data_IF_346630940131
#
_entry.id   IF_346630940131
#
_cell.length_a   1.000
_cell.length_b   1.000
_cell.length_c   1.000
_cell.angle_alpha   90.00
_cell.angle_beta   90.00
_cell.angle_gamma   90.00
#
_symmetry.space_group_name_H-M   'P 1'
#
loop_
_entity.id
_entity.type
_entity.pdbx_description
1 polymer ?
#
# COMPACT_ATOMS: atom_id res chain seq x y z
N UNK A 1 12.30 -26.01 21.45
CA UNK A 1 11.32 -26.84 22.29
C UNK A 1 11.19 -26.04 23.52
N UNK A 2 11.55 -26.04 24.77
CA UNK A 2 11.00 -25.66 25.77
C UNK A 2 10.98 -24.37 25.54
N UNK A 3 11.56 -23.07 24.80
CA UNK A 3 10.89 -21.95 24.67
C UNK A 3 10.26 -21.45 23.76
N UNK A 4 9.68 -22.33 22.84
CA UNK A 4 8.62 -22.39 22.16
C UNK A 4 7.25 -22.80 22.78
N UNK A 5 7.55 -23.55 23.92
CA UNK A 5 6.42 -23.72 24.69
C UNK A 5 6.35 -22.77 25.96
N UNK A 6 7.10 -22.03 26.46
CA UNK A 6 7.21 -20.55 27.08
C UNK A 6 6.51 -19.61 26.62
N UNK A 7 6.57 -19.34 25.41
CA UNK A 7 5.80 -18.11 24.61
C UNK A 7 4.60 -18.93 24.04
N UNK A 8 4.31 -19.93 24.21
CA UNK A 8 2.76 -20.34 23.97
C UNK A 8 2.22 -19.99 25.56
N UNK A 9 2.91 -20.51 26.35
CA UNK A 9 2.22 -19.85 27.62
C UNK A 9 1.93 -18.50 27.81
N UNK A 10 2.91 -17.55 27.64
CA UNK A 10 2.99 -16.66 27.55
C UNK A 10 1.75 -15.75 26.51
N UNK A 11 1.11 -16.33 25.77
CA UNK A 11 -0.21 -16.02 25.04
C UNK A 11 0.41 -15.11 23.64
N UNK A 12 1.51 -15.52 23.42
CA UNK A 12 2.63 -14.54 22.55
C UNK A 12 2.59 -15.74 20.89
N UNK A 13 2.53 -17.24 20.87
CA UNK A 13 2.21 -18.03 19.89
C UNK A 13 0.63 -18.74 20.06
N UNK A 14 -0.06 -19.38 18.96
CA UNK A 14 -0.93 -19.65 19.26
C UNK A 14 -0.80 -21.48 19.87
N UNK A 15 -1.56 -21.96 20.72
CA UNK A 15 -1.33 -22.93 20.82
C UNK A 15 -1.64 -24.39 20.32
N UNK A 16 -1.90 -24.12 18.76
CA UNK A 16 -1.88 -25.58 17.91
C UNK A 16 -0.38 -25.15 17.44
N UNK A 17 0.26 -24.25 17.30
CA UNK A 17 1.86 -24.33 17.09
C UNK A 17 2.78 -25.22 17.61
N UNK A 18 2.26 -26.04 18.65
CA UNK A 18 3.46 -26.61 19.50
C UNK A 18 3.76 -27.75 18.76
N UNK A 19 3.02 -28.75 17.95
CA UNK A 19 3.16 -29.67 17.25
C UNK A 19 4.35 -29.68 16.29
N UNK A 20 3.78 -28.40 15.46
CA UNK A 20 4.77 -27.75 14.52
C UNK A 20 5.88 -27.73 14.75
N UNK A 21 5.65 -27.05 16.14
CA UNK A 21 6.99 -26.40 16.51
C UNK A 21 8.21 -26.84 17.32
N UNK A 22 7.68 -28.26 17.85
CA UNK A 22 8.67 -28.88 18.72
C UNK A 22 9.50 -30.15 18.03
N UNK A 23 9.19 -30.08 16.42
CA UNK A 23 10.21 -30.83 15.51
C UNK A 23 11.83 -29.60 14.97
N UNK A 24 11.67 -28.57 16.06
CA UNK A 24 12.73 -27.40 15.99
C UNK A 24 14.16 -28.69 15.65
N UNK A 25 14.77 -28.28 14.96
CA UNK A 25 16.45 -28.45 15.09
C UNK A 25 17.00 -26.78 14.81
N UNK A 26 18.22 -26.69 16.06
CA UNK A 26 19.24 -25.54 16.05
C UNK A 26 20.03 -25.52 14.86
N UNK A 27 20.07 -24.63 14.04
CA UNK A 27 21.31 -24.16 13.12
C UNK A 27 22.28 -22.75 13.84
N UNK A 28 22.58 -23.53 14.41
CA UNK A 28 23.75 -21.99 15.64
C UNK A 28 24.93 -21.63 14.22
N UNK A 29 25.22 -22.62 12.77
CA UNK A 29 26.29 -21.87 11.58
C UNK A 29 25.66 -20.60 11.11
N UNK A 30 24.06 -20.76 10.90
CA UNK A 30 23.12 -19.53 10.19
C UNK A 30 23.05 -18.81 11.32
N UNK A 31 22.80 -18.90 12.41
CA UNK A 31 22.78 -17.22 13.65
C UNK A 31 23.97 -16.97 14.20
N UNK A 32 25.17 -17.50 13.61
CA UNK A 32 26.60 -16.79 13.34
C UNK A 32 27.06 -16.28 12.17
N UNK A 33 26.15 -16.62 11.31
CA UNK A 33 26.54 -16.37 9.99
C UNK A 33 26.17 -14.85 9.43
N UNK A 34 25.11 -14.79 10.16
CA UNK A 34 24.55 -12.68 9.82
C UNK A 34 25.20 -12.04 10.15
N UNK A 35 25.03 -10.94 9.03
CA UNK A 35 25.72 -9.65 9.52
C UNK A 35 25.30 -8.79 10.43
N UNK A 36 26.37 -8.20 10.68
CA UNK A 36 25.73 -7.03 12.18
C UNK A 36 24.71 -6.34 11.94
N UNK A 37 24.87 -5.70 10.54
CA UNK A 37 23.53 -4.85 9.97
C UNK A 37 22.25 -5.81 10.26
N UNK A 38 22.12 -7.43 9.63
CA UNK A 38 21.46 -8.57 9.45
C UNK A 38 20.72 -8.69 11.23
N UNK A 39 21.73 -9.01 11.89
CA UNK A 39 21.43 -9.18 13.31
C UNK A 39 21.05 -7.86 14.28
N UNK A 40 21.26 -6.70 13.91
CA UNK A 40 20.68 -5.41 14.20
C UNK A 40 19.55 -5.07 13.59
N UNK A 41 19.15 -5.18 13.06
CA UNK A 41 17.52 -5.54 11.93
C UNK A 41 16.55 -6.19 12.79
N UNK A 42 17.24 -7.98 12.56
CA UNK A 42 16.66 -8.87 13.72
C UNK A 42 15.94 -8.54 14.68
N UNK A 43 16.88 -8.04 15.61
CA UNK A 43 17.16 -7.83 17.20
C UNK A 43 16.68 -6.47 17.43
N UNK A 44 16.60 -5.49 16.60
CA UNK A 44 16.03 -3.94 16.78
C UNK A 44 14.71 -3.66 16.06
N UNK A 45 14.41 -4.18 14.68
CA UNK A 45 13.66 -4.38 14.23
C UNK A 45 12.38 -4.89 14.32
N UNK A 46 12.26 -5.46 15.39
CA UNK A 46 11.11 -6.35 15.88
C UNK A 46 11.04 -7.50 15.05
N UNK A 47 12.05 -8.20 14.26
CA UNK A 47 11.81 -9.42 13.60
C UNK A 47 11.70 -11.01 14.75
N UNK A 48 12.35 -10.73 15.41
CA UNK A 48 12.31 -11.75 16.66
C UNK A 48 11.19 -11.10 17.25
N UNK A 49 10.52 -12.53 17.75
CA UNK A 49 9.73 -12.11 18.97
C UNK A 49 10.05 -11.97 20.53
N UNK A 50 9.10 -11.30 21.32
CA UNK A 50 9.94 -10.48 22.81
C UNK A 50 9.24 -11.16 23.97
N UNK A 51 9.47 -11.59 24.76
CA UNK A 51 8.83 -11.62 25.87
C UNK A 51 7.95 -10.80 26.54
N UNK A 52 7.49 -11.01 27.69
CA UNK A 52 6.52 -9.84 28.33
C UNK A 52 7.39 -8.76 29.09
N UNK A 53 8.84 -8.73 29.12
CA UNK A 53 9.54 -7.98 29.56
C UNK A 53 10.30 -7.29 28.84
N UNK A 54 10.02 -7.42 27.35
CA UNK A 54 10.72 -7.24 26.35
C UNK A 54 12.42 -7.85 25.48
N UNK A 55 12.51 -8.74 26.42
CA UNK A 55 13.53 -9.77 26.55
C UNK A 55 13.53 -10.40 24.74
N UNK A 56 14.86 -10.34 24.08
CA UNK A 56 14.55 -11.26 23.04
C UNK A 56 14.23 -12.92 23.16
N UNK A 57 12.87 -13.30 22.50
CA UNK A 57 12.73 -14.49 23.52
C UNK A 57 12.91 -15.83 21.86
N UNK A 58 13.32 -15.23 21.24
CA UNK A 58 13.91 -16.43 19.89
C UNK A 58 15.79 -16.29 19.37
N UNK A 59 15.63 -17.30 18.47
CA UNK A 59 16.92 -17.17 17.62
C UNK A 59 16.66 -16.84 16.02
N UNK A 60 17.58 -16.22 14.88
CA UNK A 60 17.07 -16.12 14.18
C UNK A 60 16.72 -17.60 13.36
N UNK A 61 17.52 -18.74 13.61
CA UNK A 61 17.01 -20.13 13.28
C UNK A 61 15.46 -20.26 13.92
N UNK A 62 15.50 -19.86 14.86
CA UNK A 62 13.87 -20.44 15.32
C UNK A 62 12.86 -19.76 14.92
N UNK A 63 12.85 -18.38 14.49
CA UNK A 63 12.16 -17.49 13.92
C UNK A 63 12.01 -17.82 12.67
N UNK A 64 12.93 -18.14 12.03
CA UNK A 64 13.04 -18.90 10.38
C UNK A 64 12.58 -20.84 10.72
N UNK A 65 12.66 -21.19 11.78
CA UNK A 65 11.47 -22.16 12.06
C UNK A 65 9.90 -22.27 12.28
N UNK A 66 9.55 -21.39 13.27
CA UNK A 66 8.20 -20.48 13.21
C UNK A 66 7.74 -20.08 11.92
N UNK A 67 8.58 -19.18 10.83
CA UNK A 67 8.01 -19.35 9.92
C UNK A 67 7.61 -20.20 8.58
N UNK A 68 8.89 -21.10 8.65
CA UNK A 68 8.52 -22.51 7.87
C UNK A 68 7.69 -22.86 8.01
N UNK A 69 7.40 -23.41 9.32
CA UNK A 69 6.11 -24.19 9.75
C UNK A 69 4.50 -23.85 9.83
N UNK A 70 4.50 -21.93 9.48
CA UNK A 70 3.31 -21.44 9.53
C UNK A 70 3.11 -21.71 8.23
N UNK A 71 3.89 -21.17 7.15
CA UNK A 71 3.22 -21.71 5.47
C UNK A 71 2.71 -23.18 5.21
N UNK A 72 4.03 -24.16 6.02
CA UNK A 72 3.72 -25.47 5.38
C UNK A 72 2.49 -26.25 6.08
N UNK A 73 2.10 -26.78 4.90
CA UNK A 73 1.02 -27.95 5.27
C UNK A 73 1.46 -29.12 6.17
N UNK A 74 2.63 -29.96 5.98
CA UNK A 74 3.29 -30.91 6.30
C UNK A 74 4.89 -30.34 6.86
N UNK A 75 5.10 -31.52 7.81
CA UNK A 75 6.58 -31.08 8.05
C UNK A 75 8.02 -31.66 7.35
N UNK A 76 8.10 -32.65 6.34
CA UNK A 76 8.44 -32.06 5.63
C UNK A 76 8.73 -31.09 4.32
N UNK A 77 8.29 -30.18 4.24
CA UNK A 77 7.61 -29.20 3.42
C UNK A 77 8.41 -28.27 4.38
N UNK A 78 8.11 -28.23 5.56
CA UNK A 78 8.45 -27.01 6.89
C UNK A 78 9.67 -27.34 6.69
N UNK A 79 10.20 -28.49 6.65
CA UNK A 79 12.02 -28.40 6.58
C UNK A 79 12.67 -28.06 5.59
N UNK A 80 12.04 -28.26 4.01
CA UNK A 80 12.61 -27.61 3.16
C UNK A 80 13.06 -26.09 2.89
N UNK A 81 11.72 -25.98 3.57
CA UNK A 81 11.49 -24.09 3.46
C UNK A 81 12.53 -23.20 4.76
N UNK A 82 12.63 -24.30 5.93
CA UNK A 82 13.50 -23.62 7.01
C UNK A 82 15.24 -24.23 6.27
N UNK A 83 15.27 -24.80 5.94
CA UNK A 83 16.42 -25.70 4.86
C UNK A 83 17.07 -24.09 3.76
N UNK A 84 15.90 -23.70 2.98
CA UNK A 84 15.73 -22.69 2.19
C UNK A 84 16.09 -21.47 2.90
N UNK A 85 15.35 -20.66 3.72
CA UNK A 85 15.83 -19.78 4.54
C UNK A 85 17.18 -19.39 5.32
N UNK A 86 17.32 -20.67 6.03
CA UNK A 86 18.54 -20.82 6.97
C UNK A 86 19.74 -20.83 5.79
N UNK A 87 19.79 -21.39 4.67
CA UNK A 87 20.97 -21.09 3.44
C UNK A 87 20.39 -19.10 2.47
N UNK A 88 19.88 -18.76 3.12
CA UNK A 88 19.68 -17.87 2.54
C UNK A 88 19.36 -17.67 1.03
N UNK A 89 18.56 -18.85 0.26
CA UNK A 89 18.15 -18.99 -0.84
C UNK A 89 16.65 -18.48 -0.91
N UNK A 90 15.96 -18.05 0.42
CA UNK A 90 14.43 -17.60 -0.06
C UNK A 90 14.66 -16.72 1.58
N UNK A 91 14.22 -15.42 1.03
CA UNK A 91 13.99 -14.35 2.45
C UNK A 91 12.55 -14.12 2.48
N UNK A 92 11.70 -14.22 3.33
CA UNK A 92 10.27 -14.24 3.27
C UNK A 92 10.58 -12.74 3.68
N UNK A 93 9.25 -12.20 3.32
CA UNK A 93 8.42 -11.07 3.37
C UNK A 93 8.69 -10.25 4.81
N UNK A 94 8.72 -9.37 5.37
CA UNK A 94 8.60 -8.84 6.93
C UNK A 94 7.31 -9.53 7.67
N UNK A 95 6.23 -9.12 6.90
CA UNK A 95 4.75 -10.02 7.72
C UNK A 95 4.84 -11.36 8.14
N UNK A 96 5.79 -11.92 7.43
CA UNK A 96 5.98 -13.84 8.36
C UNK A 96 6.64 -13.79 9.29
N UNK A 97 7.93 -12.62 9.31
CA UNK A 97 8.43 -12.59 10.71
C UNK A 97 8.19 -12.45 11.66
N UNK A 98 7.05 -11.38 11.58
CA UNK A 98 6.22 -10.76 12.52
C UNK A 98 5.05 -11.33 13.02
N UNK A 99 3.98 -12.63 12.29
CA UNK A 99 3.39 -12.75 12.50
C UNK A 99 2.98 -13.92 12.39
N UNK A 100 4.18 -15.14 12.14
CA UNK A 100 3.85 -16.36 12.11
C UNK A 100 3.39 -16.95 13.05
N UNK A 101 2.29 -17.85 13.40
CA UNK A 101 1.90 -18.58 14.97
C UNK A 101 1.75 -17.45 15.62
N UNK A 102 1.77 -16.37 15.36
CA UNK A 102 1.01 -15.21 16.22
C UNK A 102 -0.93 -14.79 16.22
N UNK A 103 -1.22 -14.19 17.12
CA UNK A 103 -2.37 -14.19 17.16
C UNK A 103 -3.55 -13.37 15.76
N UNK A 104 -2.05 -12.52 15.37
CA UNK A 104 -2.62 -11.78 14.14
C UNK A 104 -2.06 -12.44 12.87
N UNK A 105 -1.32 -13.23 12.61
CA UNK A 105 -1.20 -14.36 11.42
C UNK A 105 -1.38 -13.83 10.04
N UNK A 106 -1.19 -12.32 9.60
CA UNK A 106 -1.31 -11.67 8.57
C UNK A 106 0.20 -12.12 7.91
N UNK A 107 -0.17 -12.61 6.57
CA UNK A 107 1.17 -12.81 5.67
C UNK A 107 1.56 -11.89 4.51
N UNK A 108 0.33 -11.00 4.14
CA UNK A 108 0.67 -10.32 3.09
C UNK A 108 1.23 -9.13 3.44
N UNK A 109 2.22 -8.69 2.54
CA UNK A 109 2.83 -6.95 2.98
C UNK A 109 1.93 -5.55 2.51
N UNK A 110 0.99 -6.01 1.23
CA UNK A 110 0.89 -4.99 0.62
C UNK A 110 -0.87 -5.08 0.45
N UNK A 111 -1.48 -4.20 0.49
CA UNK A 111 -3.03 -4.10 0.16
C UNK A 111 -3.11 -3.03 -0.83
N UNK A 112 -4.38 -3.34 -1.63
CA UNK A 112 -5.04 -2.50 -2.59
C UNK A 112 -6.24 -2.09 -1.92
N UNK A 113 -6.76 -0.85 -1.89
CA UNK A 113 -8.14 -0.53 -1.37
C UNK A 113 -8.81 0.38 -1.99
N UNK A 114 -9.74 0.38 -3.33
CA UNK A 114 -10.49 1.11 -3.62
C UNK A 114 -10.94 2.29 -2.82
N UNK A 115 -10.91 3.35 -3.58
CA UNK A 115 -11.50 4.68 -3.07
C UNK A 115 -12.75 5.33 -4.18
N UNK A 116 -13.90 5.41 -3.67
CA UNK A 116 -15.07 6.15 -4.62
C UNK A 116 -15.62 6.93 -4.12
N UNK A 117 -16.18 7.64 -5.19
CA UNK A 117 -16.72 8.99 -4.53
C UNK A 117 -17.57 9.19 -4.09
N UNK A 118 -17.68 8.81 -2.66
CA UNK A 118 -18.65 9.22 -1.54
C UNK A 118 -17.86 9.43 -0.29
N UNK A 119 -18.41 9.65 0.61
CA UNK A 119 -17.71 10.10 2.24
C UNK A 119 -18.06 8.82 2.62
N UNK A 120 -18.72 7.49 2.78
CA UNK A 120 -18.94 6.90 3.60
C UNK A 120 -20.15 5.89 3.39
N UNK A 121 -19.96 4.33 3.32
CA UNK A 121 -21.19 3.44 3.40
C UNK A 121 -22.16 3.56 4.13
N UNK A 122 -22.33 4.42 4.97
CA UNK A 122 -23.18 4.90 6.51
C UNK A 122 -24.22 5.47 5.16
N UNK A 123 -24.02 6.39 4.39
CA UNK A 123 -24.85 7.21 3.63
C UNK A 123 -25.09 6.79 2.05
N UNK A 124 -24.01 5.97 1.56
CA UNK A 124 -23.74 4.87 0.39
C UNK A 124 -23.47 3.48 0.29
N UNK A 125 -24.78 2.87 0.95
CA UNK A 125 -24.05 1.09 1.39
C UNK A 125 -24.12 0.25 -0.14
N UNK A 126 -23.21 -0.26 0.24
CA UNK A 126 -22.49 -1.15 -0.68
C UNK A 126 -21.62 -0.46 -1.49
N UNK A 127 -21.12 0.40 -1.19
CA UNK A 127 -19.63 1.49 -2.20
C UNK A 127 -18.60 1.28 -0.37
N UNK A 128 -17.73 1.03 -1.19
CA UNK A 128 -16.45 1.49 -0.63
C UNK A 128 -15.75 3.11 -0.66
N UNK A 129 -16.10 4.14 0.20
CA UNK A 129 -16.47 5.01 0.25
C UNK A 129 -14.95 5.84 1.18
N UNK A 130 -14.39 6.85 1.16
CA UNK A 130 -13.29 7.56 1.55
C UNK A 130 -13.11 7.12 3.29
N UNK A 131 -13.90 7.22 3.91
CA UNK A 131 -13.75 7.02 5.26
C UNK A 131 -13.96 5.65 5.66
N UNK A 132 -14.72 5.03 5.10
CA UNK A 132 -14.55 3.58 4.94
C UNK A 132 -12.98 2.84 4.93
N UNK A 133 -12.64 3.27 3.98
CA UNK A 133 -11.09 3.33 3.21
C UNK A 133 -10.25 3.54 4.08
N UNK A 134 -10.29 4.92 4.71
CA UNK A 134 -9.51 5.07 5.66
C UNK A 134 -9.35 4.42 7.06
N UNK A 135 -10.31 4.11 7.71
CA UNK A 135 -10.53 2.71 8.53
C UNK A 135 -10.03 1.14 8.18
N UNK A 136 -10.56 1.18 7.30
CA UNK A 136 -9.99 -0.36 6.59
C UNK A 136 -8.65 -0.20 6.82
N UNK A 137 -7.67 1.41 5.97
CA UNK A 137 -6.54 1.33 5.66
C UNK A 137 -5.81 1.58 7.40
N UNK A 138 -6.49 1.99 8.57
CA UNK A 138 -5.76 2.07 9.62
C UNK A 138 -5.66 0.31 10.36
N UNK A 139 -6.89 -0.35 10.17
CA UNK A 139 -6.84 -2.41 10.73
C UNK A 139 -5.83 -2.55 9.90
N UNK A 140 -5.25 -2.42 8.53
CA UNK A 140 -4.01 -3.18 7.64
C UNK A 140 -3.06 -2.47 8.19
N UNK A 141 -2.45 -1.34 8.51
CA UNK A 141 -1.22 -0.79 8.89
C UNK A 141 -1.34 -0.90 10.16
N UNK A 142 -1.86 -1.37 11.32
CA UNK A 142 -2.15 -2.13 12.45
C UNK A 142 -1.27 -3.53 12.87
N UNK A 143 -2.09 -3.93 11.58
CA UNK A 143 -1.32 -5.33 11.39
C UNK A 143 -0.07 -5.52 10.88
N UNK A 144 0.40 -4.54 10.70
CA UNK A 144 2.13 -4.02 9.80
C UNK A 144 1.85 -4.57 8.44
N UNK A 145 0.70 -4.09 7.38
CA UNK A 145 0.99 -4.39 5.83
C UNK A 145 0.76 -2.69 5.87
N UNK A 146 1.18 -2.40 4.54
CA UNK A 146 1.13 -1.61 3.36
C UNK A 146 -0.01 -0.82 2.84
N UNK A 147 -0.34 -0.26 2.58
CA UNK A 147 -1.65 0.10 1.58
C UNK A 147 -1.44 1.25 0.57
N UNK A 148 -2.09 1.06 -0.81
CA UNK A 148 -1.89 1.26 -1.67
C UNK A 148 -3.54 1.93 -2.24
N UNK A 149 -3.54 3.05 -2.77
CA UNK A 149 -4.85 3.48 -3.21
C UNK A 149 -5.14 4.33 -4.38
N UNK A 150 -6.22 4.02 -4.96
CA UNK A 150 -6.51 4.73 -6.27
C UNK A 150 -7.90 5.94 -6.36
N UNK A 151 -6.87 7.05 -6.44
CA UNK A 151 -7.97 8.16 -6.00
C UNK A 151 -8.49 8.61 -7.78
N UNK A 152 -8.05 8.18 -8.35
CA UNK A 152 -8.54 8.77 -9.55
C UNK A 152 -10.50 8.53 -9.69
N UNK A 153 -11.34 7.95 -9.02
CA UNK A 153 -12.16 8.05 -9.29
C UNK A 153 -13.30 9.43 -7.96
N UNK A 154 -12.38 9.78 -7.94
CA UNK A 154 -12.32 10.88 -6.58
C UNK A 154 -12.71 12.35 -7.73
N UNK A 155 -14.12 13.11 -7.80
CA UNK A 155 -13.86 14.05 -8.74
C UNK A 155 -12.97 15.04 -8.29
N UNK A 156 -12.87 16.01 -9.36
CA UNK A 156 -11.95 17.36 -9.01
C UNK A 156 -12.53 18.42 -8.54
N UNK A 157 -11.32 19.10 -7.91
CA UNK A 157 -11.55 20.11 -7.34
C UNK A 157 -12.08 21.39 -8.09
N UNK A 158 -13.23 21.95 -7.70
CA UNK A 158 -14.18 23.55 -8.35
C UNK A 158 -15.31 21.90 -9.07
N UNK A 159 -15.54 20.96 -8.44
CA UNK A 159 -16.61 20.20 -9.23
C UNK A 159 -17.74 20.76 -8.02
N UNK A 160 -19.10 20.07 -8.81
CA UNK A 160 -20.44 20.43 -7.64
C UNK A 160 -20.67 19.47 -7.28
N UNK A 161 -20.76 19.85 -5.68
CA UNK A 161 -21.18 18.89 -4.42
C UNK A 161 -22.79 18.44 -4.69
N UNK A 162 -23.21 17.66 -5.51
CA UNK A 162 -24.99 17.59 -5.12
C UNK A 162 -25.82 17.23 -3.90
N UNK A 163 -26.35 18.36 -3.68
CA UNK A 163 -26.99 18.63 -2.38
C UNK A 163 -26.55 19.32 -1.24
N UNK A 164 -25.51 20.17 -1.93
CA UNK A 164 -25.20 21.34 -0.98
C UNK A 164 -24.99 22.58 -1.75
N UNK A 165 -24.87 23.78 -1.54
CA UNK A 165 -24.24 24.73 -2.50
C UNK A 165 -22.85 24.65 -2.31
N UNK A 166 -21.93 23.79 -2.30
CA UNK A 166 -20.16 23.60 -2.10
C UNK A 166 -19.61 22.80 -3.49
N UNK A 167 -18.52 23.21 -3.66
CA UNK A 167 -17.92 22.94 -4.23
C UNK A 167 -16.86 21.73 -3.92
N UNK A 168 -16.22 20.67 -4.27
CA UNK A 168 -15.58 19.42 -4.05
C UNK A 168 -14.15 20.04 -4.24
N UNK A 169 -13.40 19.41 -2.81
CA UNK A 169 -11.96 19.94 -2.28
C UNK A 169 -10.91 19.10 -3.33
N UNK A 170 -11.62 17.97 -4.02
CA UNK A 170 -10.26 17.15 -5.17
C UNK A 170 -10.02 15.90 -4.06
N UNK A 171 -9.41 14.81 -4.39
CA UNK A 171 -8.67 14.20 -4.06
C UNK A 171 -7.50 14.07 -3.60
N UNK A 172 -6.80 15.50 -3.41
CA UNK A 172 -4.87 15.62 -2.77
C UNK A 172 -5.67 16.34 -1.44
N UNK A 173 -6.60 17.05 -1.08
CA UNK A 173 -7.20 17.21 0.24
C UNK A 173 -7.74 16.12 1.07
N UNK A 174 -8.23 15.27 0.46
CA UNK A 174 -8.86 14.04 1.18
C UNK A 174 -7.45 12.76 1.69
N UNK A 175 -6.13 12.85 0.43
CA UNK A 175 -5.08 12.25 0.88
C UNK A 175 -4.69 12.41 2.04
N UNK A 176 -4.60 13.98 2.55
CA UNK A 176 -4.06 14.00 3.96
C UNK A 176 -4.84 13.55 4.89
N UNK A 177 -6.17 12.74 5.16
CA UNK A 177 -6.73 12.11 5.80
C UNK A 177 -5.72 10.91 6.13
N UNK A 178 -5.31 9.99 4.98
CA UNK A 178 -4.99 9.03 5.31
C UNK A 178 -3.65 9.58 5.38
N UNK A 179 -2.59 10.78 5.13
CA UNK A 179 -1.76 10.89 5.56
C UNK A 179 -1.81 10.80 7.02
N UNK A 180 -2.45 12.01 7.63
CA UNK A 180 -2.27 11.88 8.74
C UNK A 180 -2.67 10.90 9.82
N UNK A 181 -3.20 9.83 9.24
CA UNK A 181 -3.87 8.62 9.54
C UNK A 181 -2.70 7.85 10.22
N UNK A 182 -1.37 7.72 9.08
CA UNK A 182 -0.39 6.93 9.36
C UNK A 182 0.52 7.84 10.75
N UNK A 183 0.62 9.19 10.51
CA UNK A 183 1.42 9.51 12.14
C UNK A 183 0.66 9.05 13.12
N UNK A 184 -0.71 8.79 13.02
CA UNK A 184 -1.12 8.49 14.82
C UNK A 184 -1.29 6.67 14.39
N UNK A 185 -1.45 6.55 13.68
CA UNK A 185 -1.30 4.95 14.05
C UNK A 185 -0.21 4.14 13.87
N UNK A 186 0.84 4.06 14.63
CA UNK A 186 2.13 3.57 15.00
C UNK A 186 1.96 1.97 14.97
N UNK A 187 2.42 1.78 14.01
CA UNK A 187 2.02 -0.13 13.81
C UNK A 187 3.10 -0.82 14.92
N UNK A 188 2.09 -1.19 16.20
CA UNK A 188 2.54 -1.38 17.60
C UNK A 188 3.87 -1.41 17.36
N UNK A 189 4.88 -0.18 16.97
CA UNK A 189 5.79 0.12 17.54
C UNK A 189 6.78 -0.64 16.58
N UNK A 190 6.10 -1.64 15.52
CA UNK A 190 7.40 -2.27 15.05
C UNK A 190 7.48 -1.81 13.52
N UNK A 191 7.12 -0.99 12.91
CA UNK A 191 7.27 -0.47 11.45
C UNK A 191 6.59 0.82 11.39
N UNK A 192 7.09 1.96 10.45
CA UNK A 192 6.24 3.24 9.65
C UNK A 192 5.18 2.62 8.38
N UNK A 193 3.97 3.04 8.54
CA UNK A 193 3.24 2.99 7.75
C UNK A 193 3.64 3.39 6.21
N UNK A 194 3.05 2.47 5.69
CA UNK A 194 4.03 2.63 4.32
C UNK A 194 2.17 3.05 3.45
N UNK A 195 2.12 3.92 2.45
CA UNK A 195 0.98 4.25 1.64
C UNK A 195 1.92 4.55 0.10
N UNK A 196 0.64 4.09 -0.73
CA UNK A 196 1.06 4.61 -2.58
C UNK A 196 -0.37 5.69 -2.73
N UNK A 197 -0.14 6.52 -3.45
CA UNK A 197 -1.40 6.97 -3.89
C UNK A 197 -0.84 7.04 -5.22
N UNK A 198 -2.12 6.60 -6.22
CA UNK A 198 -1.96 6.54 -7.58
C UNK A 198 -3.22 7.49 -8.24
N UNK A 199 -3.30 7.93 -9.72
CA UNK A 199 -3.95 9.21 -10.26
C UNK A 199 -3.81 8.54 -11.44
N UNK A 200 -5.00 8.56 -12.16
CA UNK A 200 -4.79 8.67 -13.66
C UNK A 200 -4.45 10.08 -14.20
N UNK A 201 -3.50 9.87 -15.32
CA UNK A 201 -2.98 11.07 -15.95
C UNK A 201 -4.05 12.27 -16.59
N UNK A 202 -5.21 11.76 -17.20
CA UNK A 202 -6.33 11.84 -17.49
C UNK A 202 -7.14 12.62 -16.51
N UNK A 203 -6.78 12.61 -15.49
CA UNK A 203 -7.73 12.89 -13.95
C UNK A 203 -7.11 14.74 -13.94
N UNK A 204 -8.25 15.64 -14.05
CA UNK A 204 -8.45 17.19 -13.65
C UNK A 204 -7.16 17.56 -13.02
N UNK A 205 -7.13 16.48 -11.79
CA UNK A 205 -6.24 17.60 -10.76
C UNK A 205 -4.54 17.09 -10.54
N UNK A 206 -4.49 16.16 -11.66
CA UNK A 206 -2.99 15.44 -11.63
C UNK A 206 -2.10 16.45 -11.46
N UNK A 207 -1.52 17.56 -12.15
CA UNK A 207 -0.83 18.25 -11.60
C UNK A 207 -0.69 18.71 -10.16
N UNK A 208 -1.62 19.01 -9.26
CA UNK A 208 -2.00 19.02 -7.99
C UNK A 208 -1.37 17.88 -7.23
N UNK A 209 -1.58 16.55 -8.13
CA UNK A 209 -1.61 15.60 -7.37
C UNK A 209 0.16 15.18 -7.27
N UNK A 210 1.12 15.59 -8.72
CA UNK A 210 2.34 15.62 -8.73
C UNK A 210 3.02 16.74 -7.70
N UNK A 211 2.49 18.07 -7.42
CA UNK A 211 3.03 18.74 -6.62
C UNK A 211 2.67 18.33 -5.22
N UNK A 212 1.75 17.15 -4.80
CA UNK A 212 1.00 17.32 -3.39
C UNK A 212 2.21 16.72 -2.52
N UNK A 213 3.82 16.66 -2.65
CA UNK A 213 5.11 15.79 -1.84
C UNK A 213 6.11 17.52 -1.79
N UNK A 214 5.75 18.47 -3.19
CA UNK A 214 7.31 19.28 -2.75
C UNK A 214 7.39 20.85 -2.24
N UNK A 215 5.85 20.51 -1.25
CA UNK A 215 5.21 21.64 -0.65
C UNK A 215 5.03 23.15 -1.38
N UNK A 216 5.06 22.77 -2.93
CA UNK A 216 4.45 23.92 -3.91
C UNK A 216 3.02 24.31 -3.50
N UNK A 217 2.06 23.50 -2.88
CA UNK A 217 1.01 23.94 -2.57
C UNK A 217 0.95 24.62 -1.12
N UNK A 218 -0.41 25.15 -1.17
CA UNK A 218 -0.58 25.96 -0.11
C UNK A 218 -0.45 25.47 1.23
N UNK A 219 -0.59 23.75 0.94
CA UNK A 219 -1.06 22.96 2.21
C UNK A 219 0.41 22.66 2.09
N UNK A 220 0.43 21.54 3.66
CA UNK A 220 1.20 21.04 3.94
C UNK A 220 2.00 20.03 3.13
N UNK A 221 2.98 19.51 2.78
CA UNK A 221 3.11 18.40 1.78
C UNK A 221 2.82 17.31 2.02
N UNK A 222 2.24 15.68 1.47
CA UNK A 222 2.19 15.10 2.12
C UNK A 222 3.60 13.88 2.87
N UNK A 223 3.56 13.60 3.79
CA UNK A 223 4.80 12.88 4.36
C UNK A 223 4.97 11.54 4.35
N UNK A 224 4.33 11.06 4.41
CA UNK A 224 3.83 9.12 4.33
C UNK A 224 3.41 8.48 3.21
N UNK A 225 3.24 9.52 1.84
CA UNK A 225 2.89 8.78 0.85
C UNK A 225 3.77 8.66 -0.15
N UNK A 226 3.96 7.63 -0.72
CA UNK A 226 4.49 7.17 -2.39
C UNK A 226 3.78 7.73 -3.23
N UNK A 227 3.53 8.29 -4.42
CA UNK A 227 3.02 8.84 -5.29
C UNK A 227 3.25 8.07 -6.62
N UNK A 228 2.24 7.66 -7.36
CA UNK A 228 2.20 7.67 -8.75
C UNK A 228 0.89 7.82 -9.64
N UNK A 229 1.60 7.98 -11.18
CA UNK A 229 0.97 8.43 -12.35
C UNK A 229 0.63 7.14 -13.11
N UNK A 230 -0.58 6.62 -13.25
CA UNK A 230 -1.07 5.91 -14.03
C UNK A 230 -1.06 6.69 -15.92
N UNK A 231 -0.11 6.20 -16.71
CA UNK A 231 -0.46 6.98 -17.79
C UNK A 231 -1.05 5.88 -18.96
N UNK A 232 -1.70 6.10 -19.34
CA UNK A 232 -2.21 5.45 -20.82
C UNK A 232 -1.12 5.82 -22.33
N UNK A 233 -1.78 4.61 -23.20
CA UNK A 233 -0.77 4.96 -24.53
C UNK A 233 -1.13 5.95 -25.16
N UNK A 234 -2.45 6.61 -25.19
CA UNK A 234 -2.93 7.64 -25.70
C UNK A 234 -1.91 8.90 -24.73
N UNK A 235 -1.74 8.63 -24.06
CA UNK A 235 -1.02 9.90 -23.38
C UNK A 235 0.59 9.72 -23.97
N UNK A 236 0.90 8.44 -23.94
CA UNK A 236 2.24 8.41 -24.09
C UNK A 236 2.50 8.91 -25.77
N UNK A 237 1.81 8.35 -26.84
CA UNK A 237 2.18 8.53 -27.98
C UNK A 237 1.67 9.91 -28.03
N UNK A 238 0.99 11.21 -27.54
CA UNK A 238 0.74 12.61 -27.62
C UNK A 238 1.95 12.79 -26.95
N UNK A 239 3.00 12.74 -25.81
CA UNK A 239 3.72 12.99 -25.18
C UNK A 239 5.07 12.69 -26.14
N UNK A 240 5.16 11.82 -27.12
CA UNK A 240 5.75 11.26 -28.24
C UNK A 240 5.90 11.71 -29.50
N UNK A 241 4.65 12.87 -29.39
CA UNK A 241 3.92 13.49 -30.82
C UNK A 241 4.19 12.45 -31.95
N UNK A 242 3.69 11.38 -31.43
CA UNK A 242 3.45 10.21 -32.79
C UNK A 242 2.30 10.57 -33.86
N UNK A 243 1.78 11.44 -33.49
CA UNK A 243 0.71 11.71 -34.62
C UNK A 243 0.39 13.33 -34.99
N UNK A 244 1.64 13.97 -34.12
CA UNK A 244 2.01 15.48 -34.82
C UNK A 244 1.13 16.56 -33.72
N UNK A 245 -0.05 15.88 -32.27
CA UNK A 245 -0.86 16.51 -31.50
C UNK A 245 -0.22 16.07 -30.00
N UNK A 246 -0.05 17.29 -29.46
CA UNK A 246 0.10 17.26 -28.00
C UNK A 246 -0.78 16.96 -27.10
N UNK A 247 -1.45 17.39 -27.66
CA UNK A 247 -3.08 17.36 -26.80
C UNK A 247 -3.82 16.22 -26.54
N UNK A 248 -4.03 16.32 -24.94
CA UNK A 248 -4.59 15.44 -24.22
C UNK A 248 -5.52 15.80 -23.51
N UNK A 249 -6.76 15.29 -23.57
CA UNK A 249 -7.81 15.40 -22.80
C UNK A 249 -7.94 14.77 -21.21
N UNK A 250 -8.28 16.10 -20.46
CA UNK A 250 -8.73 15.90 -19.35
C UNK A 250 -10.14 15.43 -18.58
N UNK A 251 -10.42 14.22 -18.27
CA UNK A 251 -11.87 13.02 -17.75
C UNK A 251 -12.31 13.48 -16.11
N UNK A 252 -13.23 14.51 -15.82
CA UNK A 252 -13.88 14.19 -14.76
C UNK A 252 -14.65 13.14 -14.45
N UNK A 253 -14.02 12.64 -13.74
CA UNK A 253 -14.92 10.64 -13.71
C UNK A 253 -16.24 10.69 -12.89
N UNK A 254 -16.55 11.30 -12.25
CA UNK A 254 -17.92 11.65 -11.59
C UNK A 254 -18.82 11.74 -13.46
N UNK A 255 -18.91 12.50 -13.75
CA UNK A 255 -19.41 13.29 -15.12
C UNK A 255 -19.23 12.04 -15.98
N UNK A 256 -18.49 11.40 -16.34
CA UNK A 256 -18.54 10.04 -17.11
C UNK A 256 -19.01 8.84 -16.94
N UNK A 257 -18.75 9.01 -15.45
CA UNK A 257 -19.73 7.87 -14.66
C UNK A 257 -21.37 8.14 -15.01
N UNK A 258 -21.59 9.34 -14.85
CA UNK A 258 -23.36 10.02 -14.69
C UNK A 258 -23.82 9.56 -16.34
N UNK A 259 -23.21 9.29 -17.27
CA UNK A 259 -23.00 9.71 -18.75
C UNK A 259 -23.06 8.12 -19.28
N UNK A 260 -22.35 7.54 -18.90
CA UNK A 260 -22.08 6.50 -18.92
C UNK A 260 -22.31 4.97 -18.68
N UNK A 261 -22.04 5.06 -17.49
CA UNK A 261 -22.51 4.09 -16.21
C UNK A 261 -21.49 3.45 -16.18
N UNK A 262 -20.19 3.51 -16.34
CA UNK A 262 -18.97 3.11 -16.06
C UNK A 262 -17.94 3.94 -15.61
N UNK A 263 -17.33 3.39 -14.62
CA UNK A 263 -16.00 3.68 -13.87
C UNK A 263 -14.90 4.33 -15.17
N UNK A 264 -14.31 5.55 -15.29
CA UNK A 264 -12.73 6.17 -16.39
C UNK A 264 -11.98 4.65 -15.84
N UNK A 265 -11.85 4.24 -14.46
CA UNK A 265 -10.54 3.43 -14.00
C UNK A 265 -10.68 1.89 -14.88
N UNK A 266 -11.97 1.78 -15.19
CA UNK A 266 -12.46 0.03 -16.14
C UNK A 266 -11.90 0.06 -17.46
N UNK A 267 -11.15 1.07 -18.00
CA UNK A 267 -10.32 1.08 -18.99
C UNK A 267 -9.22 1.11 -19.14
N UNK A 268 -8.14 0.28 -19.44
CA UNK A 268 -6.93 0.89 -19.71
C UNK A 268 -6.40 1.72 -20.78
N UNK A 269 -7.63 2.11 -21.27
CA UNK A 269 -7.11 3.40 -22.39
C UNK A 269 -8.67 4.07 -22.97
N UNK A 270 -8.38 4.82 -21.81
CA UNK A 270 -10.06 5.42 -21.75
C UNK A 270 -10.16 6.52 -22.97
N UNK A 271 -9.18 6.80 -23.44
CA UNK A 271 -9.56 7.29 -24.85
C UNK A 271 -9.65 6.76 -25.97
N UNK A 272 -9.10 5.66 -26.34
CA UNK A 272 -9.30 4.52 -27.36
C UNK A 272 -10.35 3.77 -27.40
N UNK A 273 -10.67 2.79 -25.83
CA UNK A 273 -11.62 2.21 -26.11
C UNK A 273 -13.07 2.45 -25.91
N UNK A 274 -13.21 3.84 -25.50
CA UNK A 274 -14.62 4.38 -25.26
C UNK A 274 -14.48 5.81 -26.18
N UNK A 275 -15.76 6.51 -26.17
CA UNK A 275 -16.55 7.26 -26.72
C UNK A 275 -16.22 8.23 -25.38
N UNK A 276 -15.59 9.27 -24.88
CA UNK A 276 -15.64 9.99 -23.68
C UNK A 276 -16.45 11.17 -24.11
N UNK A 277 -18.11 11.35 -23.33
CA UNK A 277 -18.62 12.28 -23.24
C UNK A 277 -18.14 13.90 -23.50
N UNK A 278 -18.71 14.17 -24.27
CA UNK A 278 -18.12 15.79 -24.43
C UNK A 278 -18.30 16.93 -22.53
N UNK A 279 -19.04 16.01 -22.01
CA UNK A 279 -19.73 16.84 -20.75
C UNK A 279 -18.69 16.45 -20.07
N UNK A 280 -18.16 15.34 -20.25
CA UNK A 280 -17.19 15.27 -19.13
C UNK A 280 -15.80 15.11 -19.27
N UNK A 281 -15.17 15.93 -20.35
CA UNK A 281 -14.19 16.63 -20.90
C UNK A 281 -14.14 17.75 -19.84
N UNK A 282 -13.14 17.84 -19.01
CA UNK A 282 -12.83 18.91 -18.16
C UNK A 282 -11.93 19.64 -19.02
N UNK A 283 -11.34 19.63 -19.44
CA UNK A 283 -10.16 20.30 -20.26
C UNK A 283 -9.13 19.90 -21.37
N UNK A 284 -8.17 20.42 -21.82
CA UNK A 284 -6.86 19.82 -22.33
C UNK A 284 -5.54 20.10 -21.64
N UNK A 285 -4.64 19.43 -22.32
CA UNK A 285 -3.39 19.82 -21.44
C UNK A 285 -2.43 19.16 -22.63
N UNK A 286 -1.16 20.03 -22.56
CA UNK A 286 -0.10 18.89 -23.25
C UNK A 286 0.53 18.16 -23.21
N UNK A 287 0.54 16.83 -23.39
CA UNK A 287 1.23 15.72 -22.68
C UNK A 287 2.53 15.34 -22.95
N UNK A 288 3.32 16.37 -23.50
CA UNK A 288 5.00 16.56 -24.05
C UNK A 288 5.04 17.30 -22.70
N UNK A 289 4.51 18.49 -22.47
CA UNK A 289 4.61 19.38 -21.06
C UNK A 289 4.60 18.28 -19.55
N UNK A 290 3.64 17.94 -19.45
CA UNK A 290 3.23 17.10 -18.80
C UNK A 290 3.88 15.97 -18.12
N UNK A 291 4.28 15.09 -18.94
CA UNK A 291 5.61 14.14 -19.09
C UNK A 291 7.28 14.62 -18.87
N UNK A 292 7.25 15.72 -19.71
CA UNK A 292 8.43 16.70 -18.99
C UNK A 292 8.61 16.91 -17.16
N UNK A 293 6.90 17.27 -17.03
CA UNK A 293 7.07 17.66 -15.49
C UNK A 293 6.85 16.34 -14.51
N UNK A 294 6.47 15.36 -14.83
CA UNK A 294 6.68 14.20 -14.37
C UNK A 294 7.93 13.57 -13.93
N UNK A 295 8.80 13.43 -14.90
CA UNK A 295 10.14 13.40 -15.18
C UNK A 295 10.89 13.98 -14.56
N UNK A 296 10.65 15.56 -14.10
CA UNK A 296 11.40 16.36 -13.23
C UNK A 296 11.08 16.00 -11.91
N UNK A 297 10.00 16.31 -11.84
CA UNK A 297 9.53 15.94 -9.99
C UNK A 297 9.74 14.46 -9.71
N UNK A 298 9.91 13.72 -10.46
CA UNK A 298 10.37 11.95 -9.83
C UNK A 298 12.32 12.44 -9.82
N UNK A 299 12.93 13.11 -10.73
CA UNK A 299 14.27 13.33 -10.55
C UNK A 299 14.86 13.91 -9.45
N UNK A 300 14.00 15.17 -9.19
CA UNK A 300 13.95 16.12 -7.68
C UNK A 300 13.61 15.50 -6.71
N UNK A 301 12.95 14.38 -6.82
CA UNK A 301 12.00 13.86 -5.74
C UNK A 301 13.11 12.64 -5.22
N UNK A 302 13.83 11.99 -5.94
CA UNK A 302 14.47 10.84 -5.81
C UNK A 302 13.67 9.28 -6.04
#
# INVERSE_FOLDING_TARGET
VARFKSLIEAGLLKPEAIEALSAFEPRPDFDRSLSYNALKLFTNGNYALRDQNFRLAETPSMAAWRVATAVARELERAKLYYAYITQLKIVPASPFWFNAWTRKEMFASCFTLEVEDCLSSITHPGRYCIYDALAYSGIIQQLGGGVGYDFSLLRPEGDVVRGSVGVASGPVSFMRLFDANVDVIKQGGKRRGAQMGTLHVWHPDIRKFMKAKTGELKDAPLQNFNIAVFVDDTFMEKALGVDGDSKYKLINPRVFYDKTGKKAVEFVDVHKETQVPKEAVWGELDARQLFGEIAHGAWDSG
#
